data_IF_180673734112
#
_entry.id   IF_180673734112
#
_cell.length_a   1.000
_cell.length_b   1.000
_cell.length_c   1.000
_cell.angle_alpha   90.00
_cell.angle_beta   90.00
_cell.angle_gamma   90.00
#
_symmetry.space_group_name_H-M   'P 1'
#
loop_
_entity.id
_entity.type
_entity.pdbx_description
1 polymer ?
#
# COMPACT_ATOMS: atom_id res chain seq x y z
N UNK A 1 15.14 79.90 7.47
CA UNK A 1 16.32 79.07 7.95
C UNK A 1 15.67 77.64 7.54
N UNK A 2 16.11 77.22 6.04
CA UNK A 2 15.41 75.71 5.63
C UNK A 2 16.63 74.88 6.01
N UNK A 3 16.51 73.49 6.31
CA UNK A 3 17.68 72.98 6.19
C UNK A 3 17.62 71.75 4.48
N UNK A 4 18.85 71.74 4.53
CA UNK A 4 18.66 71.42 3.06
C UNK A 4 18.01 69.60 3.67
N UNK A 5 17.51 69.59 2.32
CA UNK A 5 16.75 68.27 2.21
C UNK A 5 17.86 66.90 1.57
N UNK A 6 17.77 65.85 2.25
CA UNK A 6 18.76 64.81 1.75
C UNK A 6 18.68 64.42 0.49
N UNK A 7 19.01 64.72 -1.12
CA UNK A 7 18.62 63.96 -1.78
C UNK A 7 18.76 62.38 -2.35
N UNK A 8 18.30 61.83 -2.52
CA UNK A 8 18.26 60.26 -2.46
C UNK A 8 19.49 60.23 -3.82
N UNK A 9 20.66 59.00 -3.47
CA UNK A 9 21.56 58.64 -4.36
C UNK A 9 21.04 57.40 -5.41
N UNK A 10 21.35 57.88 -6.49
CA UNK A 10 21.14 57.10 -7.69
C UNK A 10 21.88 55.67 -7.27
N UNK A 11 21.41 54.47 -7.25
CA UNK A 11 22.20 53.09 -7.29
C UNK A 11 23.54 53.19 -8.35
N UNK A 12 24.80 52.39 -7.91
CA UNK A 12 25.68 52.81 -8.62
C UNK A 12 25.82 51.79 -9.91
N UNK A 13 26.38 51.68 -11.20
CA UNK A 13 26.63 50.22 -11.77
C UNK A 13 27.04 49.47 -10.87
N UNK A 14 28.32 49.50 -9.87
CA UNK A 14 28.95 48.38 -8.88
C UNK A 14 27.38 47.31 -8.29
N UNK A 15 26.95 48.24 -7.68
CA UNK A 15 25.44 47.40 -7.03
C UNK A 15 24.55 47.13 -7.69
N UNK A 16 24.23 47.88 -8.69
CA UNK A 16 23.48 46.81 -9.61
C UNK A 16 23.68 45.83 -9.77
N UNK A 17 24.79 45.31 -9.80
CA UNK A 17 25.78 44.06 -10.47
C UNK A 17 25.65 42.92 -9.55
N UNK A 18 26.25 43.47 -8.50
CA UNK A 18 25.74 42.84 -6.87
C UNK A 18 24.79 42.09 -6.97
N UNK A 19 23.26 43.31 -6.97
CA UNK A 19 22.05 43.17 -6.68
C UNK A 19 21.71 41.96 -7.52
N UNK A 20 21.99 42.17 -8.57
CA UNK A 20 21.43 41.26 -9.80
C UNK A 20 21.60 39.38 -9.36
N UNK A 21 23.41 39.73 -9.43
CA UNK A 21 24.07 38.10 -8.92
C UNK A 21 23.31 37.27 -7.46
N UNK A 22 23.51 38.26 -6.70
CA UNK A 22 22.68 37.93 -5.43
C UNK A 22 21.40 37.38 -5.49
N UNK A 23 20.56 38.19 -6.36
CA UNK A 23 19.20 37.93 -6.72
C UNK A 23 18.90 36.72 -7.77
N UNK A 24 20.16 36.65 -8.33
CA UNK A 24 19.83 35.20 -9.49
C UNK A 24 19.96 34.08 -8.66
N UNK A 25 21.26 34.55 -7.57
CA UNK A 25 21.79 33.02 -6.79
C UNK A 25 20.11 32.57 -5.77
N UNK A 26 19.43 33.44 -5.25
CA UNK A 26 18.22 33.53 -4.31
C UNK A 26 17.07 32.62 -5.09
N UNK A 27 17.08 33.04 -6.32
CA UNK A 27 15.92 32.49 -7.46
C UNK A 27 16.16 31.09 -7.92
N UNK A 28 17.83 30.90 -7.77
CA UNK A 28 17.99 29.63 -8.15
C UNK A 28 18.18 28.65 -6.92
N UNK A 29 18.23 28.84 -5.93
CA UNK A 29 18.07 28.19 -4.50
C UNK A 29 16.59 28.32 -3.91
N UNK A 30 15.81 29.08 -4.60
CA UNK A 30 14.67 29.15 -4.53
C UNK A 30 13.70 27.97 -5.31
N UNK A 31 14.27 27.87 -6.75
CA UNK A 31 13.62 26.61 -7.25
C UNK A 31 13.96 25.72 -7.21
N UNK A 32 15.31 25.14 -6.33
CA UNK A 32 15.68 23.64 -6.05
C UNK A 32 14.97 23.55 -4.81
N UNK A 33 14.98 24.46 -3.85
CA UNK A 33 13.94 24.11 -2.69
C UNK A 33 12.78 23.86 -3.40
N UNK A 34 11.96 23.96 -4.06
CA UNK A 34 10.57 23.85 -4.35
C UNK A 34 10.17 22.54 -4.80
N UNK A 35 11.67 22.27 -6.19
CA UNK A 35 12.07 20.93 -6.68
C UNK A 35 12.00 19.66 -5.84
N UNK A 36 12.75 20.19 -4.86
CA UNK A 36 13.62 19.14 -3.04
C UNK A 36 12.08 19.30 -2.59
N UNK A 37 11.15 19.57 -2.40
CA UNK A 37 10.12 19.59 -1.65
C UNK A 37 9.12 18.82 -2.60
N UNK A 38 8.68 19.09 -3.46
CA UNK A 38 8.25 18.13 -4.52
C UNK A 38 8.14 17.01 -4.69
N UNK A 39 9.53 16.48 -5.00
CA UNK A 39 10.13 14.77 -5.41
C UNK A 39 10.11 14.77 -3.64
N UNK A 40 10.24 15.18 -2.44
CA UNK A 40 10.31 14.12 -1.04
C UNK A 40 8.72 14.21 -0.59
N UNK A 41 7.75 15.41 -1.24
CA UNK A 41 6.40 14.67 -0.61
C UNK A 41 5.81 13.28 -1.45
N UNK A 42 6.18 13.04 -2.69
CA UNK A 42 5.83 12.13 -3.78
C UNK A 42 6.53 10.58 -2.51
N UNK A 43 7.73 10.36 -2.69
CA UNK A 43 8.41 9.46 -1.53
C UNK A 43 7.40 9.13 -0.20
N UNK A 44 7.39 10.21 0.08
CA UNK A 44 6.47 9.79 1.80
C UNK A 44 5.03 9.24 1.49
N UNK A 45 4.50 9.89 0.76
CA UNK A 45 3.21 9.25 0.30
C UNK A 45 2.54 7.87 -0.52
N UNK A 46 3.93 7.56 -0.83
CA UNK A 46 3.48 6.32 -1.96
C UNK A 46 4.29 5.05 -0.83
N UNK A 47 5.47 5.41 0.06
CA UNK A 47 5.64 4.68 0.99
C UNK A 47 4.50 4.55 2.24
N UNK A 48 4.08 5.49 2.52
CA UNK A 48 2.72 5.18 3.70
C UNK A 48 1.48 4.55 2.86
N UNK A 49 1.08 4.79 2.11
CA UNK A 49 0.27 4.14 0.90
C UNK A 49 0.28 2.41 0.93
N UNK A 50 1.54 2.04 0.57
CA UNK A 50 1.84 0.45 0.63
C UNK A 50 1.86 0.26 2.13
N UNK A 51 2.22 1.06 3.15
CA UNK A 51 2.45 -0.04 4.34
C UNK A 51 0.66 0.02 4.64
N UNK A 52 -0.13 0.93 4.51
CA UNK A 52 -1.37 1.32 4.67
C UNK A 52 -2.26 -0.05 4.23
N UNK A 53 -1.94 -0.38 2.76
CA UNK A 53 -2.41 -1.54 2.00
C UNK A 53 -2.10 -2.66 2.53
N UNK A 54 -0.47 -2.95 3.16
CA UNK A 54 -0.22 -3.86 3.53
C UNK A 54 -0.81 -4.39 4.65
N UNK A 55 -0.85 -3.35 5.67
CA UNK A 55 -1.84 -3.89 6.81
C UNK A 55 -2.72 -4.00 7.05
N UNK A 56 -3.78 -3.79 5.80
CA UNK A 56 -5.41 -3.96 5.77
C UNK A 56 -5.46 -5.59 5.25
N UNK A 57 -4.43 -5.94 4.50
CA UNK A 57 -4.27 -7.27 3.71
C UNK A 57 -4.46 -8.23 5.33
N UNK A 58 -3.32 -7.86 6.16
CA UNK A 58 -3.15 -8.99 7.05
C UNK A 58 -4.07 -8.57 7.74
N UNK A 59 -4.97 -7.58 8.23
CA UNK A 59 -5.64 -7.85 9.08
C UNK A 59 -7.44 -8.59 8.58
N UNK A 60 -7.21 -8.37 7.15
CA UNK A 60 -8.33 -9.42 6.42
C UNK A 60 -8.22 -10.94 6.66
N UNK A 61 -6.97 -11.30 6.67
CA UNK A 61 -6.18 -12.55 6.61
C UNK A 61 -6.35 -13.25 7.58
N UNK A 62 -5.90 -12.41 8.94
CA UNK A 62 -6.13 -12.93 10.10
C UNK A 62 -7.40 -13.22 10.49
N UNK A 63 -8.24 -12.39 9.93
CA UNK A 63 -9.79 -12.26 10.58
C UNK A 63 -10.53 -13.52 10.00
N UNK A 64 -10.09 -13.69 8.48
CA UNK A 64 -10.33 -15.31 8.15
C UNK A 64 -9.51 -16.29 8.39
N UNK A 65 -8.78 -16.11 9.11
CA UNK A 65 -8.05 -17.18 9.55
C UNK A 65 -8.49 -17.92 11.23
N UNK A 66 -9.40 -16.53 11.34
CA UNK A 66 -9.68 -16.97 13.05
C UNK A 66 -11.07 -17.23 12.87
N UNK A 67 -12.13 -17.36 11.27
CA UNK A 67 -13.26 -17.58 11.68
C UNK A 67 -12.90 -19.03 11.29
N UNK A 68 -11.62 -19.85 10.47
CA UNK A 68 -11.79 -21.24 10.45
C UNK A 68 -12.36 -22.08 10.93
N UNK A 69 -12.79 -22.89 10.27
CA UNK A 69 -13.71 -24.27 10.73
C UNK A 69 -14.33 -25.39 9.73
N UNK A 70 -14.58 -26.32 10.06
CA UNK A 70 -14.62 -26.97 9.47
C UNK A 70 -15.84 -26.90 7.86
N UNK A 71 -15.34 -27.42 7.35
CA UNK A 71 -16.09 -27.42 5.63
C UNK A 71 -17.64 -28.05 5.49
N UNK A 72 -18.62 -27.51 4.96
CA UNK A 72 -19.64 -28.02 4.87
C UNK A 72 -19.87 -29.55 4.09
N UNK A 73 -18.44 -29.97 3.52
CA UNK A 73 -18.62 -30.98 3.25
C UNK A 73 -17.75 -32.24 4.17
N UNK A 74 -17.53 -31.81 5.41
CA UNK A 74 -16.48 -32.21 6.57
C UNK A 74 -15.42 -32.26 6.54
N UNK A 75 -15.17 -31.61 5.69
CA UNK A 75 -13.23 -31.37 5.81
C UNK A 75 -12.57 -30.55 6.74
N UNK A 76 -11.63 -30.79 6.95
CA UNK A 76 -10.89 -30.07 7.57
C UNK A 76 -10.71 -28.49 7.57
N UNK A 77 -10.67 -27.56 8.62
CA UNK A 77 -10.27 -25.96 8.10
C UNK A 77 -9.20 -25.95 7.79
N UNK A 78 -8.56 -26.38 7.01
CA UNK A 78 -7.01 -25.97 6.50
C UNK A 78 -7.08 -26.86 5.51
N UNK A 79 -7.45 -26.40 4.19
CA UNK A 79 -7.80 -27.36 2.48
C UNK A 79 -6.45 -27.00 2.25
N UNK A 80 -4.98 -26.27 2.47
CA UNK A 80 -4.09 -26.58 2.19
C UNK A 80 -2.85 -25.33 2.41
N UNK A 81 -2.12 -25.60 2.28
CA UNK A 81 -0.95 -24.56 2.60
C UNK A 81 0.47 -25.00 1.83
N UNK A 82 0.93 -23.30 1.28
CA UNK A 82 2.57 -23.78 0.24
C UNK A 82 2.99 -22.41 1.44
N UNK A 83 4.26 -22.09 0.89
CA UNK A 83 4.65 -20.76 1.27
C UNK A 83 4.22 -19.64 0.80
N UNK A 84 3.66 -19.48 -0.48
CA UNK A 84 2.73 -18.06 -1.41
C UNK A 84 1.05 -18.24 -1.21
N UNK A 85 0.48 -19.66 -0.45
CA UNK A 85 -0.68 -19.78 -0.69
C UNK A 85 -1.15 -20.25 0.70
N UNK A 86 -2.41 -19.92 0.84
CA UNK A 86 -3.41 -20.43 1.79
C UNK A 86 -4.76 -20.51 1.65
N UNK A 87 -5.16 -21.78 1.81
CA UNK A 87 -6.82 -22.31 1.72
C UNK A 87 -7.22 -22.60 2.82
N UNK A 88 -8.47 -22.02 3.05
CA UNK A 88 -9.11 -22.80 4.63
C UNK A 88 -10.30 -21.96 4.28
N UNK A 89 -11.31 -23.10 5.00
CA UNK A 89 -12.50 -23.14 5.04
C UNK A 89 -13.40 -22.25 6.72
N UNK A 90 -13.86 -21.05 6.21
CA UNK A 90 -14.11 -20.01 7.01
C UNK A 90 -15.80 -19.51 6.80
N UNK A 91 -16.91 -19.06 7.86
CA UNK A 91 -17.73 -18.54 7.09
C UNK A 91 -17.74 -17.25 7.52
N UNK A 92 -16.67 -16.37 6.30
CA UNK A 92 -16.62 -15.27 6.42
C UNK A 92 -17.37 -14.32 5.73
N UNK A 93 -18.37 -14.69 5.27
CA UNK A 93 -19.85 -13.70 5.00
C UNK A 93 -20.93 -13.64 6.38
N UNK A 94 -20.36 -14.31 6.95
CA UNK A 94 -21.74 -14.60 8.81
C UNK A 94 -22.91 -14.59 8.12
N UNK A 95 -22.71 -15.68 6.99
CA UNK A 95 -24.25 -16.27 6.61
C UNK A 95 -24.21 -17.54 7.02
N UNK A 96 -23.63 -18.38 7.99
CA UNK A 96 -23.98 -19.28 8.48
C UNK A 96 -23.53 -20.73 7.35
N UNK A 97 -22.95 -20.04 6.08
CA UNK A 97 -22.46 -21.13 5.30
C UNK A 97 -21.12 -20.98 4.99
N UNK A 98 -20.21 -21.61 5.26
CA UNK A 98 -18.75 -22.23 5.29
C UNK A 98 -18.45 -22.00 3.73
N UNK A 99 -17.67 -21.31 3.59
CA UNK A 99 -16.86 -20.81 2.23
C UNK A 99 -15.79 -21.34 2.39
N UNK A 100 -15.19 -21.58 0.98
CA UNK A 100 -13.75 -21.95 0.32
C UNK A 100 -13.08 -20.48 0.02
N UNK A 101 -12.31 -19.97 0.76
CA UNK A 101 -11.41 -19.20 1.08
C UNK A 101 -9.98 -19.29 1.05
N UNK A 102 -9.21 -19.04 -0.35
CA UNK A 102 -8.09 -18.31 -0.92
C UNK A 102 -7.16 -17.79 -0.54
N UNK A 103 -6.26 -17.39 -0.51
CA UNK A 103 -5.21 -16.48 -0.52
C UNK A 103 -3.97 -16.78 -1.12
N UNK A 104 -3.53 -16.02 -1.74
CA UNK A 104 -2.46 -16.61 -2.89
C UNK A 104 -1.66 -15.32 -3.42
N UNK A 105 -0.32 -15.29 -3.83
CA UNK A 105 0.14 -14.27 -4.21
C UNK A 105 0.51 -14.52 -5.92
N UNK A 106 -0.38 -13.34 -6.59
CA UNK A 106 -0.41 -13.59 -7.89
C UNK A 106 0.69 -11.71 -8.23
N UNK A 107 1.76 -12.19 -9.01
CA UNK A 107 2.90 -11.36 -9.25
C UNK A 107 3.23 -10.50 -7.58
N UNK A 108 2.69 -9.21 -7.94
CA UNK A 108 3.11 -8.57 -6.61
C UNK A 108 1.87 -8.20 -5.67
N UNK A 109 0.48 -8.91 -5.91
CA UNK A 109 -0.23 -8.63 -5.35
C UNK A 109 -0.89 -9.74 -4.55
N UNK A 110 -1.73 -9.71 -3.62
CA UNK A 110 -1.59 -10.83 -2.75
C UNK A 110 -3.08 -10.99 -3.08
N UNK A 111 -3.79 -11.88 -3.41
CA UNK A 111 -5.28 -11.70 -3.83
C UNK A 111 -5.74 -12.88 -3.31
N UNK A 112 -6.98 -12.81 -2.83
CA UNK A 112 -8.47 -13.48 -1.82
C UNK A 112 -9.40 -13.81 -2.71
N UNK A 113 -9.65 -15.05 -3.08
CA UNK A 113 -10.78 -15.72 -3.58
C UNK A 113 -11.61 -16.64 -2.13
N UNK A 114 -13.19 -16.06 -2.27
CA UNK A 114 -13.76 -16.46 -1.67
C UNK A 114 -14.92 -17.60 -2.55
N UNK A 115 -15.43 -18.56 -2.48
CA UNK A 115 -15.85 -19.67 -3.10
C UNK A 115 -17.07 -20.39 -2.00
N UNK A 116 -18.28 -20.21 -2.76
CA UNK A 116 -19.37 -20.60 -1.78
C UNK A 116 -19.81 -22.06 -1.92
N UNK A 117 -20.28 -22.67 -1.50
CA UNK A 117 -20.80 -23.80 -1.14
C UNK A 117 -22.19 -24.20 -1.53
N UNK A 118 -22.19 -25.10 -2.47
CA UNK A 118 -23.39 -25.29 -3.19
C UNK A 118 -23.81 -27.01 -3.47
N UNK A 119 -25.01 -27.11 -3.77
CA UNK A 119 -25.75 -28.66 -4.02
C UNK A 119 -25.69 -29.61 -3.38
N UNK A 120 -26.41 -30.86 -3.44
CA UNK A 120 -26.60 -32.03 -2.05
C UNK A 120 -25.99 -33.13 -2.66
N UNK A 121 -24.65 -33.54 -2.28
CA UNK A 121 -23.94 -33.33 -0.92
C UNK A 121 -23.29 -31.77 -1.42
N UNK A 122 -22.60 -30.97 -1.07
CA UNK A 122 -22.26 -29.73 -0.66
C UNK A 122 -20.85 -29.72 -1.92
N UNK A 123 -20.83 -29.07 -2.77
CA UNK A 123 -19.54 -28.78 -3.51
C UNK A 123 -18.99 -27.43 -3.18
N UNK A 124 -17.66 -26.62 -3.08
CA UNK A 124 -17.45 -25.31 -3.67
C UNK A 124 -17.22 -25.17 -5.01
N UNK A 125 -17.95 -25.00 -5.88
CA UNK A 125 -18.36 -24.66 -6.82
C UNK A 125 -19.62 -23.82 -7.17
N UNK A 126 -19.81 -23.31 -6.39
CA UNK A 126 -20.61 -21.93 -6.32
C UNK A 126 -20.27 -20.57 -6.58
N UNK A 127 -20.99 -19.46 -6.12
CA UNK A 127 -20.16 -18.20 -6.97
C UNK A 127 -18.96 -17.72 -6.25
N UNK A 128 -17.94 -17.49 -7.10
CA UNK A 128 -16.58 -16.71 -6.48
C UNK A 128 -16.74 -15.22 -5.96
N UNK A 129 -15.82 -14.72 -5.33
CA UNK A 129 -15.50 -13.27 -5.24
C UNK A 129 -14.23 -13.15 -4.79
N UNK A 130 -13.28 -12.45 -6.17
CA UNK A 130 -12.35 -12.28 -5.95
C UNK A 130 -11.81 -10.71 -5.98
N UNK A 131 -10.51 -10.70 -4.47
CA UNK A 131 -10.50 -9.14 -4.01
C UNK A 131 -9.35 -9.32 -3.74
N UNK A 132 -8.24 -8.49 -4.53
CA UNK A 132 -6.98 -8.13 -4.32
C UNK A 132 -6.66 -7.30 -2.70
N UNK A 133 -6.16 -8.08 -1.88
CA UNK A 133 -5.88 -7.37 -0.48
C UNK A 133 -4.58 -6.71 -0.10
N UNK A 134 -3.90 -6.92 -0.93
CA UNK A 134 -2.91 -6.21 -1.09
C UNK A 134 -2.25 -5.88 -1.86
N UNK A 135 -1.31 -4.82 -2.51
CA UNK A 135 -0.49 -4.63 -3.74
C UNK A 135 0.82 -4.17 -3.46
N UNK A 136 2.10 -4.53 -4.00
CA UNK A 136 3.31 -4.17 -3.98
C UNK A 136 3.86 -5.34 -3.06
N UNK A 137 3.54 -6.22 -3.23
CA UNK A 137 4.13 -7.17 -2.05
C UNK A 137 5.27 -7.68 -2.94
N UNK A 138 6.17 -7.89 -2.19
CA UNK A 138 7.61 -8.34 -2.90
C UNK A 138 8.45 -9.55 -2.43
N UNK A 139 7.57 -10.02 -1.51
CA UNK A 139 8.09 -11.34 -0.93
C UNK A 139 8.26 -12.73 -2.23
N UNK A 140 7.95 -12.81 -3.22
CA UNK A 140 8.48 -13.40 -4.18
C UNK A 140 9.98 -13.24 -5.02
N UNK A 141 10.14 -11.71 -4.74
CA UNK A 141 11.55 -10.94 -5.73
C UNK A 141 12.38 -11.00 -4.56
N UNK A 142 12.13 -11.30 -3.40
CA UNK A 142 13.13 -11.30 -2.31
C UNK A 142 12.99 -12.74 -1.91
N UNK A 143 12.50 -13.79 -2.34
CA UNK A 143 12.72 -15.44 -1.55
C UNK A 143 12.22 -15.65 -0.55
N UNK A 144 11.13 -14.56 -0.06
CA UNK A 144 10.85 -14.72 1.65
C UNK A 144 9.54 -15.59 1.34
N UNK A 145 9.33 -16.61 1.88
CA UNK A 145 7.63 -17.19 2.14
C UNK A 145 6.71 -15.91 3.02
N UNK A 146 5.72 -15.95 2.29
CA UNK A 146 4.54 -15.15 3.03
C UNK A 146 3.64 -15.91 3.88
N UNK A 147 3.62 -17.40 4.00
CA UNK A 147 3.03 -18.42 4.68
C UNK A 147 4.39 -19.40 5.77
N UNK A 148 4.04 -19.63 7.11
CA UNK A 148 5.03 -20.39 7.19
C UNK A 148 4.23 -21.47 8.30
N UNK A 149 4.54 -22.32 8.52
CA UNK A 149 3.56 -23.30 8.90
C UNK A 149 4.53 -24.09 10.12
N UNK A 150 4.05 -25.12 10.99
CA UNK A 150 4.94 -25.41 12.14
C UNK A 150 4.51 -27.22 11.49
N UNK A 151 5.28 -28.06 11.66
CA UNK A 151 5.46 -29.33 11.44
C UNK A 151 4.70 -30.16 12.63
#
# INVERSE_FOLDING_TARGET
MSTPGNKPSGFTLTETLVVIAISSFIMVAIAQAIVFFYDTNEYAVKQSAAIRNAKQGIDSLVRDIREAMFADTGAYPVASMATTSLTIFADVKNDKRVEKVRYFLAESDLVRVVTSSTGTPPTYSGSKSTSTVASGVRNLQLDTPIFTYFD
#
